data_IF_128204734889
#
_entry.id   IF_128204734889
#
_cell.length_a   1.000
_cell.length_b   1.000
_cell.length_c   1.000
_cell.angle_alpha   90.00
_cell.angle_beta   90.00
_cell.angle_gamma   90.00
#
_symmetry.space_group_name_H-M   'P 1'
#
loop_
_entity.id
_entity.type
_entity.pdbx_description
1 polymer ?
#
# COMPACT_ATOMS: atom_id res chain seq x y z
N UNK A 1 -3.97 1.43 28.74
CA UNK A 1 -5.42 0.98 28.29
C UNK A 1 -6.72 2.18 28.28
N UNK A 2 -6.61 3.32 29.25
CA UNK A 2 -7.39 4.22 29.42
C UNK A 2 -7.38 5.29 27.53
N UNK A 3 -5.83 5.22 27.18
CA UNK A 3 -5.56 5.93 26.03
C UNK A 3 -5.99 4.74 24.81
N UNK A 4 -6.73 5.50 23.89
CA UNK A 4 -7.33 4.63 22.74
C UNK A 4 -6.63 3.84 22.19
N UNK A 5 -4.92 4.94 21.99
CA UNK A 5 -3.92 3.85 20.99
C UNK A 5 -2.40 3.42 22.12
N UNK A 6 -3.12 3.36 23.29
CA UNK A 6 -2.49 2.34 24.48
C UNK A 6 -1.24 3.11 24.45
N UNK A 7 -0.53 4.33 23.99
CA UNK A 7 0.48 4.77 24.09
C UNK A 7 0.93 5.34 25.40
N UNK A 8 -0.33 5.55 26.37
CA UNK A 8 -0.56 6.60 27.64
C UNK A 8 -0.39 7.66 27.12
N UNK A 9 -1.33 8.50 26.01
CA UNK A 9 -1.20 9.74 25.83
C UNK A 9 -3.15 9.76 25.48
N UNK A 10 -2.96 11.27 25.38
CA UNK A 10 -4.30 11.38 24.36
C UNK A 10 -4.50 10.74 23.18
N UNK A 11 -5.64 10.44 22.30
CA UNK A 11 -6.49 10.68 22.86
C UNK A 11 -7.14 9.42 23.98
N UNK A 12 -8.13 9.73 25.05
CA UNK A 12 -8.61 9.01 25.65
C UNK A 12 -9.62 8.08 25.51
N UNK A 13 -10.26 7.31 26.02
CA UNK A 13 -11.59 6.37 26.36
C UNK A 13 -12.29 7.18 26.54
N UNK A 14 -13.87 7.61 25.53
CA UNK A 14 -14.68 7.95 25.56
C UNK A 14 -15.44 7.71 27.53
N UNK A 15 -15.72 8.56 28.19
CA UNK A 15 -16.85 8.00 28.92
C UNK A 15 -18.16 8.39 28.80
N UNK A 16 -19.19 7.40 29.24
CA UNK A 16 -20.07 6.95 28.41
C UNK A 16 -20.59 6.31 27.18
N UNK A 17 -19.33 6.19 26.57
CA UNK A 17 -19.70 4.75 25.14
C UNK A 17 -19.35 3.47 26.19
N UNK A 18 -19.99 2.35 25.51
CA UNK A 18 -19.42 1.08 26.28
C UNK A 18 -17.82 1.13 25.09
N UNK A 19 -17.06 0.49 26.06
CA UNK A 19 -15.27 0.32 25.60
C UNK A 19 -15.25 -0.91 24.23
N UNK A 20 -14.79 -0.99 23.61
CA UNK A 20 -15.02 -1.36 22.40
C UNK A 20 -14.41 -3.15 22.38
N UNK A 21 -15.34 -4.26 22.67
CA UNK A 21 -14.23 -5.27 22.55
C UNK A 21 -12.83 -5.63 22.21
N UNK A 22 -12.64 -4.93 20.87
CA UNK A 22 -11.55 -5.28 20.12
C UNK A 22 -10.18 -4.09 20.82
N UNK A 23 -10.52 -3.24 22.01
CA UNK A 23 -9.71 -2.42 22.47
C UNK A 23 -9.46 -3.57 23.94
N UNK A 24 -10.47 -3.83 24.66
CA UNK A 24 -10.37 -4.94 25.73
C UNK A 24 -8.64 -6.21 25.08
N UNK A 25 -9.33 -6.62 23.66
CA UNK A 25 -8.10 -7.57 22.89
C UNK A 25 -6.84 -6.93 23.15
N UNK A 26 -6.61 -5.72 22.35
CA UNK A 26 -5.72 -5.35 22.02
C UNK A 26 -4.98 -4.43 24.17
N UNK A 27 -5.82 -3.95 24.50
CA UNK A 27 -5.10 -3.73 25.66
C UNK A 27 -4.48 -4.97 26.54
N UNK A 28 -5.29 -5.73 26.76
CA UNK A 28 -4.83 -7.29 27.01
C UNK A 28 -3.22 -7.83 26.54
N UNK A 29 -3.33 -8.14 25.13
CA UNK A 29 -2.10 -8.21 24.69
C UNK A 29 -1.15 -7.01 24.83
N UNK A 30 -1.20 -5.99 24.67
CA UNK A 30 -0.03 -4.69 24.75
C UNK A 30 0.51 -4.98 26.00
N UNK A 31 -0.86 -5.11 27.29
CA UNK A 31 0.28 -5.28 28.39
C UNK A 31 0.47 -6.50 29.14
N UNK A 32 0.35 -7.76 28.30
CA UNK A 32 0.44 -8.85 28.93
C UNK A 32 -0.15 -9.45 29.99
N UNK A 33 -1.52 -9.17 29.80
CA UNK A 33 -2.19 -9.49 31.01
C UNK A 33 -3.77 -10.21 30.83
N UNK A 34 -4.45 -10.21 31.71
CA UNK A 34 -5.81 -11.79 31.09
C UNK A 34 -6.80 -10.08 30.82
N UNK A 35 -7.56 -10.03 29.84
CA UNK A 35 -8.58 -9.08 29.96
C UNK A 35 -9.80 -9.14 30.79
N UNK A 36 -9.35 -10.27 31.38
CA UNK A 36 -10.54 -9.56 32.70
C UNK A 36 -10.16 -8.70 33.42
N UNK A 37 -8.84 -8.46 34.17
CA UNK A 37 -8.21 -8.13 34.84
C UNK A 37 -8.11 -6.56 34.37
N UNK A 38 -8.10 -6.18 33.29
CA UNK A 38 -8.32 -5.19 32.11
C UNK A 38 -9.71 -4.48 32.41
N UNK A 39 -10.62 -5.42 32.13
CA UNK A 39 -12.41 -4.74 32.33
C UNK A 39 -12.44 -4.74 33.28
N UNK A 40 -12.19 -5.15 34.58
CA UNK A 40 -12.57 -4.78 35.99
C UNK A 40 -11.74 -3.65 36.60
N UNK A 41 -10.75 -3.13 35.87
CA UNK A 41 -9.86 -2.21 36.13
C UNK A 41 -11.01 -1.00 34.86
N UNK A 42 -10.80 -0.96 34.41
CA UNK A 42 -11.57 0.00 33.56
C UNK A 42 -13.36 -0.27 34.29
N UNK A 43 -14.21 -0.35 34.16
CA UNK A 43 -15.29 -0.51 35.35
C UNK A 43 -14.90 0.00 36.61
N UNK A 44 -13.85 -0.56 37.66
CA UNK A 44 -13.93 -0.01 38.60
C UNK A 44 -13.46 2.08 38.11
N UNK A 45 -13.09 1.87 37.25
CA UNK A 45 -12.68 3.36 36.54
C UNK A 45 -14.10 4.36 36.33
N UNK A 46 -15.14 3.58 35.82
CA UNK A 46 -16.55 4.26 35.86
C UNK A 46 -16.61 3.78 34.06
N UNK A 47 -15.96 3.06 32.92
CA UNK A 47 -16.21 2.30 32.05
C UNK A 47 -17.02 1.53 31.71
N UNK A 48 -18.00 1.39 30.74
CA UNK A 48 -18.78 0.34 30.45
C UNK A 48 -18.16 -0.45 29.89
N UNK A 49 -18.26 -1.72 29.92
CA UNK A 49 -17.14 -2.65 29.13
C UNK A 49 -18.38 -4.09 28.83
N UNK A 50 -17.68 -4.90 27.66
CA UNK A 50 -18.14 -5.85 27.37
C UNK A 50 -18.12 -6.48 27.88
N UNK A 51 -19.72 -7.53 28.10
CA UNK A 51 -19.76 -8.95 29.52
C UNK A 51 -20.07 -9.84 28.39
N UNK A 52 -20.04 -11.62 28.85
CA UNK A 52 -18.28 -11.38 29.18
C UNK A 52 -16.97 -10.86 28.65
N UNK A 53 -15.83 -10.37 29.10
CA UNK A 53 -14.84 -10.01 28.06
C UNK A 53 -13.89 -11.22 27.52
N UNK A 54 -13.05 -10.98 26.58
CA UNK A 54 -12.57 -11.92 26.17
C UNK A 54 -11.64 -12.83 26.60
N UNK A 55 -12.01 -14.00 26.42
CA UNK A 55 -10.88 -15.18 26.89
C UNK A 55 -9.66 -15.72 26.07
N UNK A 56 -8.39 -16.20 26.80
CA UNK A 56 -7.19 -16.51 26.19
C UNK A 56 -6.79 -15.62 24.61
N UNK A 57 -6.56 -14.11 25.46
CA UNK A 57 -6.23 -13.13 24.22
C UNK A 57 -4.98 -13.67 23.75
N UNK A 58 -4.45 -14.13 23.09
CA UNK A 58 -2.98 -14.18 22.44
C UNK A 58 -2.49 -12.91 21.76
N UNK A 59 -0.90 -13.26 21.59
CA UNK A 59 -0.46 -12.22 20.20
C UNK A 59 -0.98 -11.93 19.11
N UNK A 60 -0.90 -11.06 18.41
CA UNK A 60 -1.38 -10.89 17.01
C UNK A 60 -2.95 -11.28 16.75
N UNK A 61 -4.32 -11.00 18.30
CA UNK A 61 -5.63 -11.02 18.35
C UNK A 61 -6.11 -9.85 17.71
N UNK A 62 -4.79 -9.17 18.41
CA UNK A 62 -5.43 -7.28 18.29
C UNK A 62 -5.46 -7.33 16.67
N UNK A 63 -4.18 -7.84 15.89
CA UNK A 63 -4.41 -7.48 14.43
C UNK A 63 -6.06 -7.68 14.03
N UNK A 64 -6.34 -9.17 13.96
CA UNK A 64 -7.70 -9.70 13.59
C UNK A 64 -8.75 -9.14 13.98
N UNK A 65 -8.84 -8.49 15.22
CA UNK A 65 -9.75 -7.29 15.81
C UNK A 65 -10.07 -6.30 15.14
N UNK A 66 -9.38 -5.86 14.29
CA UNK A 66 -8.88 -4.34 13.90
C UNK A 66 -9.41 -4.50 12.13
N UNK A 67 -10.09 -3.39 12.04
CA UNK A 67 -11.29 -3.55 10.63
C UNK A 67 -9.63 -3.37 9.37
N UNK A 68 -8.71 -2.61 9.61
CA UNK A 68 -7.48 -2.30 8.76
C UNK A 68 -6.42 -3.82 9.31
N UNK A 69 -6.52 -4.40 9.85
CA UNK A 69 -5.72 -5.51 10.81
C UNK A 69 -4.14 -4.87 11.02
N UNK A 70 -4.29 -4.00 11.68
CA UNK A 70 -3.45 -3.42 11.99
C UNK A 70 -2.72 -3.06 13.18
N UNK A 71 -3.86 -3.69 14.16
CA UNK A 71 -3.65 -3.38 15.57
C UNK A 71 -4.40 -2.14 16.29
N UNK A 72 -4.70 -1.31 15.34
CA UNK A 72 -4.80 0.33 15.84
C UNK A 72 -6.68 0.14 16.13
N UNK A 73 -6.78 1.25 16.43
CA UNK A 73 -8.39 1.57 16.74
C UNK A 73 -9.06 2.13 15.81
N UNK A 74 -9.97 0.56 15.34
CA UNK A 74 -11.18 0.77 14.00
C UNK A 74 -11.88 0.05 14.44
N UNK A 75 -11.84 -0.66 15.71
CA UNK A 75 -12.08 -2.22 16.08
C UNK A 75 -13.28 -2.61 15.32
N UNK A 76 -13.38 -4.10 14.80
CA UNK A 76 -14.64 -4.80 14.42
C UNK A 76 -15.73 -4.41 15.43
N UNK A 77 -16.85 -4.68 15.12
CA UNK A 77 -18.16 -4.39 15.89
C UNK A 77 -18.66 -5.41 16.83
N UNK A 78 -18.42 -5.70 17.50
CA UNK A 78 -19.00 -7.09 18.71
C UNK A 78 -20.26 -7.42 18.88
N UNK A 79 -21.10 -6.58 17.97
CA UNK A 79 -22.67 -6.88 18.27
C UNK A 79 -22.80 -7.48 17.07
N UNK A 80 -22.29 -7.17 15.52
CA UNK A 80 -22.41 -7.71 14.28
C UNK A 80 -21.62 -9.21 14.42
N UNK A 81 -22.23 -9.66 13.29
CA UNK A 81 -21.45 -10.86 12.64
C UNK A 81 -20.11 -10.04 11.69
N UNK A 82 -19.02 -11.26 12.15
CA UNK A 82 -17.39 -10.75 11.31
C UNK A 82 -18.23 -11.39 10.41
N UNK A 83 -17.71 -10.47 8.75
CA UNK A 83 -18.17 -10.86 7.58
C UNK A 83 -17.24 -12.01 6.93
N UNK A 84 -17.82 -12.81 5.97
CA UNK A 84 -16.76 -13.78 5.25
C UNK A 84 -15.24 -13.05 5.01
N UNK A 85 -15.76 -12.03 4.46
CA UNK A 85 -14.05 -11.87 3.76
C UNK A 85 -13.42 -10.51 4.55
N UNK A 86 -13.44 -10.27 5.88
CA UNK A 86 -12.42 -10.19 6.87
C UNK A 86 -12.11 -11.16 7.48
N UNK A 87 -12.58 -12.38 7.63
CA UNK A 87 -12.19 -13.83 8.27
C UNK A 87 -11.01 -14.66 7.13
N UNK A 88 -11.26 -13.95 5.88
CA UNK A 88 -10.66 -14.28 4.80
C UNK A 88 -8.64 -13.33 4.79
N UNK A 89 -9.54 -12.39 5.11
CA UNK A 89 -8.05 -11.07 5.15
C UNK A 89 -7.60 -11.27 6.96
N UNK A 90 -8.04 -11.57 7.45
CA UNK A 90 -7.53 -11.92 8.73
C UNK A 90 -6.64 -12.81 8.76
N UNK A 91 -7.03 -14.35 7.60
CA UNK A 91 -6.14 -15.43 7.63
C UNK A 91 -5.11 -15.22 6.59
N UNK A 92 -5.04 -14.11 5.80
CA UNK A 92 -3.81 -14.01 5.08
C UNK A 92 -3.42 -13.21 5.77
N UNK A 93 -3.50 -12.31 6.09
CA UNK A 93 -2.88 -11.21 7.13
C UNK A 93 -1.68 -11.67 8.33
N UNK A 94 -2.49 -13.17 8.51
CA UNK A 94 -1.73 -13.54 9.97
C UNK A 94 -1.08 -15.18 9.69
N UNK A 95 -1.05 -15.59 8.42
CA UNK A 95 -0.68 -16.63 7.73
C UNK A 95 -0.88 -17.96 8.30
N UNK A 96 -2.19 -17.89 9.31
CA UNK A 96 -4.01 -18.46 9.36
C UNK A 96 -4.38 -18.93 8.78
N UNK A 97 -5.04 -20.43 8.98
CA UNK A 97 -6.42 -20.55 7.84
C UNK A 97 -7.41 -19.70 8.52
N UNK A 98 -8.97 -19.61 7.57
CA UNK A 98 -9.87 -19.40 8.27
C UNK A 98 -10.99 -19.49 9.04
N UNK A 99 -10.27 -21.60 9.21
CA UNK A 99 -10.80 -21.90 10.38
C UNK A 99 -10.62 -21.69 11.70
N UNK A 100 -8.58 -21.28 11.78
CA UNK A 100 -7.99 -21.13 13.04
C UNK A 100 -8.58 -19.81 13.33
N UNK A 101 -8.77 -18.99 12.03
CA UNK A 101 -9.37 -17.19 12.63
C UNK A 101 -10.51 -17.26 12.93
N UNK A 102 -11.73 -18.17 12.48
CA UNK A 102 -12.72 -18.14 13.29
C UNK A 102 -12.78 -18.74 14.77
N UNK A 103 -12.04 -19.29 14.73
CA UNK A 103 -11.93 -20.35 15.86
C UNK A 103 -11.29 -19.29 17.56
N UNK A 104 -10.07 -18.11 16.88
CA UNK A 104 -9.84 -16.94 17.66
C UNK A 104 -10.74 -16.15 18.03
N UNK A 105 -11.56 -15.56 16.86
CA UNK A 105 -13.43 -14.53 17.24
C UNK A 105 -13.94 -15.44 18.14
N UNK A 106 -14.25 -16.15 18.11
CA UNK A 106 -15.25 -17.28 19.23
C UNK A 106 -14.57 -16.91 20.06
N UNK A 107 -13.32 -17.28 20.56
CA UNK A 107 -12.54 -17.24 21.83
C UNK A 107 -12.91 -15.64 22.34
N UNK A 108 -12.72 -14.79 21.54
CA UNK A 108 -12.56 -13.40 21.45
C UNK A 108 -14.12 -13.28 21.58
N UNK A 109 -15.20 -13.87 21.35
CA UNK A 109 -16.17 -13.40 22.30
C UNK A 109 -16.99 -12.44 20.53
N UNK A 110 -16.51 -13.04 19.85
CA UNK A 110 -16.99 -12.41 18.48
C UNK A 110 -17.83 -13.49 17.43
N UNK A 111 -18.70 -13.17 17.31
CA UNK A 111 -19.81 -13.96 16.11
C UNK A 111 -19.27 -14.06 14.70
N UNK A 112 -19.61 -14.79 13.40
CA UNK A 112 -19.51 -14.72 12.76
C UNK A 112 -20.80 -15.58 11.70
N UNK A 113 -20.65 -15.02 10.80
CA UNK A 113 -21.58 -15.44 10.14
C UNK A 113 -21.68 -16.55 9.36
N UNK A 114 -20.75 -17.11 8.84
CA UNK A 114 -20.82 -18.81 8.47
C UNK A 114 -19.59 -19.53 8.26
N UNK A 115 -19.39 -20.90 8.41
CA UNK A 115 -18.07 -21.25 7.91
C UNK A 115 -17.57 -20.72 6.75
N UNK A 116 -16.18 -20.45 6.74
CA UNK A 116 -15.44 -20.20 5.50
C UNK A 116 -14.45 -21.69 5.74
N UNK A 117 -14.48 -22.29 4.46
CA UNK A 117 -13.37 -23.88 4.37
C UNK A 117 -12.02 -22.90 4.09
N UNK A 118 -11.00 -24.09 4.83
CA UNK A 118 -9.68 -23.56 4.62
C UNK A 118 -9.31 -23.25 4.05
N UNK A 119 -9.68 -23.86 1.89
CA UNK A 119 -9.39 -23.46 1.00
C UNK A 119 -9.83 -22.55 0.38
N UNK A 120 -10.78 -21.45 1.18
CA UNK A 120 -10.96 -20.18 0.36
C UNK A 120 -9.68 -18.65 0.60
N UNK A 121 -9.08 -19.44 1.35
CA UNK A 121 -8.06 -18.36 2.04
C UNK A 121 -6.47 -19.32 1.18
N UNK A 122 -5.83 -18.30 0.07
CA UNK A 122 -4.49 -19.14 -0.32
C UNK A 122 -3.50 -18.33 0.56
N UNK A 123 -1.89 -18.48 0.11
CA UNK A 123 -0.80 -18.19 0.29
C UNK A 123 -0.56 -17.00 -0.09
N UNK A 124 -1.32 -16.67 -1.56
CA UNK A 124 -1.01 -15.75 -2.66
C UNK A 124 -1.64 -14.44 -2.11
N UNK A 125 -2.44 -14.65 -1.14
CA UNK A 125 -3.42 -13.30 -0.99
C UNK A 125 -2.93 -12.52 -0.18
N UNK A 126 -1.82 -12.91 0.83
CA UNK A 126 -1.11 -11.81 1.26
C UNK A 126 -0.39 -10.91 0.40
N UNK A 127 0.07 -11.33 -0.86
CA UNK A 127 0.90 -10.38 -1.45
C UNK A 127 -0.24 -9.57 -2.18
N UNK A 128 -1.48 -10.33 -2.53
CA UNK A 128 -2.70 -8.90 -2.82
C UNK A 128 -2.77 -8.31 -1.67
N UNK A 129 -3.31 -8.41 -0.58
CA UNK A 129 -3.69 -7.56 0.77
C UNK A 129 -2.40 -6.46 0.83
N UNK A 130 -1.20 -6.61 1.03
CA UNK A 130 0.25 -5.58 1.17
C UNK A 130 0.01 -4.68 0.14
N UNK A 131 -0.12 -3.36 0.54
CA UNK A 131 -0.07 -2.14 -0.09
C UNK A 131 0.81 -2.60 -1.17
N UNK A 132 2.48 -3.03 -0.85
CA UNK A 132 3.49 -2.94 -1.12
C UNK A 132 3.85 -4.43 -1.97
N UNK A 133 2.99 -5.27 -1.98
CA UNK A 133 2.99 -6.87 -2.85
C UNK A 133 3.83 -7.38 -2.62
N UNK A 134 4.52 -7.16 -1.18
CA UNK A 134 5.58 -8.00 -0.69
C UNK A 134 4.74 -9.07 0.72
N UNK A 135 3.74 -9.31 0.98
CA UNK A 135 3.00 -9.63 1.33
C UNK A 135 3.24 -9.96 3.04
N UNK A 136 3.33 -8.62 3.19
CA UNK A 136 3.85 -7.32 4.74
C UNK A 136 2.88 -6.38 4.96
N UNK A 137 2.76 -6.21 5.99
CA UNK A 137 1.92 -5.00 6.60
C UNK A 137 2.76 -3.76 5.82
N UNK A 138 2.48 -2.76 5.38
CA UNK A 138 0.89 -2.37 5.29
C UNK A 138 -0.18 -2.93 4.76
N UNK A 139 -1.60 -3.15 4.94
CA UNK A 139 -2.27 -4.08 4.18
C UNK A 139 -3.39 -2.45 3.47
N UNK A 140 -4.10 -3.31 2.81
CA UNK A 140 -5.00 -2.46 1.24
C UNK A 140 -5.90 -2.12 2.35
N UNK A 141 -6.40 -0.75 2.51
CA UNK A 141 -7.52 -0.41 3.24
C UNK A 141 -8.55 -1.04 2.18
N UNK A 142 -10.16 -1.00 2.91
CA UNK A 142 -11.44 -1.29 2.31
C UNK A 142 -12.56 -0.58 2.03
N UNK A 143 -12.17 0.91 3.03
CA UNK A 143 -12.98 1.73 3.15
C UNK A 143 -12.79 3.20 1.46
N UNK A 144 -11.76 2.51 0.42
CA UNK A 144 -11.83 3.06 -0.60
C UNK A 144 -11.62 1.72 -1.76
N UNK A 145 -12.35 2.34 -2.85
CA UNK A 145 -11.58 1.34 -4.01
C UNK A 145 -10.13 1.17 -4.47
N UNK A 146 -10.10 -0.13 -4.51
CA UNK A 146 -8.29 -0.72 -5.21
C UNK A 146 -8.25 0.44 -5.81
N UNK A 147 -6.71 1.12 -6.09
CA UNK A 147 -6.33 1.79 -6.99
C UNK A 147 -6.25 1.12 -7.97
N UNK A 148 -6.02 1.76 -9.47
CA UNK A 148 -5.69 1.18 -10.61
C UNK A 148 -4.52 0.30 -10.91
N UNK A 149 -3.41 1.09 -10.46
CA UNK A 149 -1.98 0.64 -10.57
C UNK A 149 -1.85 -0.69 -9.62
N UNK A 150 -2.44 -0.67 -8.04
CA UNK A 150 -2.46 -1.66 -7.71
C UNK A 150 -2.97 -2.77 -8.36
N UNK A 151 -3.92 -3.05 -8.85
CA UNK A 151 -4.28 -4.00 -10.10
C UNK A 151 -3.74 -4.28 -11.06
N UNK A 152 -2.58 -3.72 -11.66
CA UNK A 152 -1.72 -3.32 -12.76
C UNK A 152 -0.80 -4.57 -12.10
N UNK A 153 -0.07 -3.69 -11.30
CA UNK A 153 1.18 -4.13 -10.33
C UNK A 153 0.93 -5.55 -9.47
N UNK A 154 0.01 -5.47 -8.76
CA UNK A 154 -0.39 -7.32 -8.87
C UNK A 154 -0.67 -8.31 -9.65
N UNK A 155 -0.78 -7.78 -10.71
CA UNK A 155 -1.41 -8.87 -12.31
C UNK A 155 0.34 -8.96 -12.38
N UNK A 156 0.85 -7.89 -12.78
CA UNK A 156 2.30 -8.31 -13.26
C UNK A 156 3.15 -8.91 -12.54
N UNK A 157 3.07 -8.74 -10.98
CA UNK A 157 4.03 -9.42 -9.70
C UNK A 157 3.59 -11.09 -10.12
N UNK A 158 1.94 -11.07 -9.91
CA UNK A 158 1.38 -12.72 -9.94
C UNK A 158 1.68 -13.76 -10.80
N UNK A 159 1.54 -13.15 -12.08
CA UNK A 159 1.88 -13.40 -13.41
C UNK A 159 0.27 -14.24 -13.46
N UNK A 160 -0.79 -13.36 -13.17
CA UNK A 160 -1.69 -13.43 -13.05
C UNK A 160 -2.37 -12.15 -13.68
N UNK A 161 -3.85 -12.94 -14.54
CA UNK A 161 -4.53 -11.76 -15.47
C UNK A 161 -5.31 -10.51 -14.49
N UNK A 162 -5.24 -9.14 -14.83
CA UNK A 162 -5.78 -8.49 -14.10
C UNK A 162 -7.55 -8.96 -13.20
N UNK A 163 -7.83 -9.22 -14.27
CA UNK A 163 -9.77 -9.94 -13.69
C UNK A 163 -9.54 -10.64 -12.81
N UNK A 164 -8.33 -12.15 -12.73
CA UNK A 164 -8.19 -12.64 -11.85
C UNK A 164 -7.94 -11.87 -10.27
N UNK A 165 -6.85 -10.98 -10.36
CA UNK A 165 -6.55 -10.04 -9.34
C UNK A 165 -7.77 -9.43 -8.82
N UNK A 166 -8.60 -8.96 -9.78
CA UNK A 166 -9.95 -7.98 -9.18
C UNK A 166 -10.67 -8.86 -8.73
N UNK A 167 -11.44 -10.15 -9.18
CA UNK A 167 -12.02 -11.17 -8.89
C UNK A 167 -11.31 -11.64 -7.44
N UNK A 168 -10.36 -11.86 -7.24
CA UNK A 168 -9.73 -12.57 -5.79
C UNK A 168 -9.92 -10.97 -4.78
N UNK A 169 -9.47 -9.71 -5.45
CA UNK A 169 -9.44 -8.81 -3.65
C UNK A 169 -11.03 -8.37 -4.18
N UNK A 170 -11.88 -8.69 -4.67
CA UNK A 170 -13.30 -8.36 -4.66
C UNK A 170 -13.83 -9.22 -3.51
N UNK A 171 -13.64 -10.90 -4.05
CA UNK A 171 -13.87 -12.42 -2.59
C UNK A 171 -12.60 -12.04 -1.68
N UNK A 172 -12.31 -10.71 -1.16
CA UNK A 172 -11.41 -10.72 -0.25
C UNK A 172 -12.28 -9.39 0.18
N UNK A 173 -13.20 -9.00 0.00
CA UNK A 173 -14.22 -7.81 0.55
C UNK A 173 -13.83 -6.46 -0.03
N UNK A 174 -12.56 -6.08 -0.83
CA UNK A 174 -11.90 -4.81 -1.33
C UNK A 174 -13.51 -4.05 -3.02
N UNK A 175 -13.79 -3.43 -2.25
CA UNK A 175 -14.20 -2.70 -3.65
C UNK A 175 -12.94 -2.31 -5.10
N UNK A 176 -13.40 -2.42 -6.35
CA UNK A 176 -12.76 -2.53 -7.22
C UNK A 176 -13.10 -1.00 -8.10
N UNK A 177 -12.00 -0.77 -8.87
CA UNK A 177 -12.58 0.45 -9.52
C UNK A 177 -13.34 0.32 -10.75
N UNK A 178 -13.95 1.01 -10.97
CA UNK A 178 -15.09 1.45 -12.24
C UNK A 178 -14.13 1.08 -13.93
N UNK A 179 -13.35 0.32 -14.06
CA UNK A 179 -13.15 0.51 -15.52
C UNK A 179 -12.25 -0.69 -15.93
N UNK A 180 -12.30 -0.37 -17.08
CA UNK A 180 -12.43 -2.06 -17.90
C UNK A 180 -11.02 -2.19 -17.49
N UNK A 181 -11.09 -3.64 -17.50
CA UNK A 181 -9.36 -4.22 -16.70
C UNK A 181 -8.46 -4.52 -17.94
N UNK A 182 -7.50 -4.58 -18.42
CA UNK A 182 -6.40 -4.35 -19.57
C UNK A 182 -6.17 -5.72 -19.37
N UNK A 183 -5.19 -6.40 -20.22
CA UNK A 183 -4.30 -7.02 -20.78
C UNK A 183 -2.99 -6.26 -20.02
N UNK A 184 -2.70 -6.99 -19.09
CA UNK A 184 -1.34 -6.65 -18.44
C UNK A 184 0.21 -7.48 -18.70
N UNK A 185 1.13 -6.94 -18.87
CA UNK A 185 2.65 -7.74 -19.17
C UNK A 185 3.37 -7.20 -18.21
N UNK A 186 4.62 -7.90 -18.06
CA UNK A 186 5.76 -7.96 -17.03
C UNK A 186 6.08 -6.46 -17.19
N UNK A 187 6.52 -5.70 -16.31
CA UNK A 187 6.89 -4.34 -16.50
C UNK A 187 6.20 -3.10 -16.42
N UNK A 188 4.81 -3.64 -16.76
CA UNK A 188 3.68 -2.55 -16.48
C UNK A 188 3.51 -1.82 -15.12
N UNK A 189 4.22 -2.67 -13.86
CA UNK A 189 4.08 -1.96 -13.04
C UNK A 189 4.89 -0.90 -12.65
N UNK A 190 6.11 -0.98 -13.39
CA UNK A 190 6.70 -0.01 -13.18
C UNK A 190 6.03 1.70 -14.00
N UNK A 191 5.54 1.18 -15.23
CA UNK A 191 4.79 2.27 -15.80
C UNK A 191 4.03 3.15 -15.33
N UNK A 192 3.23 2.12 -14.39
CA UNK A 192 2.19 2.81 -13.71
C UNK A 192 2.25 3.54 -12.02
N UNK A 193 3.85 3.12 -11.98
CA UNK A 193 4.63 3.48 -10.50
C UNK A 193 4.66 5.20 -10.88
N UNK A 194 4.51 6.63 -10.11
CA UNK A 194 5.12 7.52 -10.26
C UNK A 194 6.30 7.68 -9.98
N UNK A 195 7.34 7.61 -9.24
CA UNK A 195 8.95 7.05 -9.10
C UNK A 195 9.02 5.70 -10.01
N UNK A 196 8.02 4.79 -10.66
CA UNK A 196 9.17 4.25 -11.80
C UNK A 196 9.65 3.03 -10.85
N UNK A 197 9.02 2.43 -9.74
CA UNK A 197 9.75 1.61 -9.04
C UNK A 197 9.01 0.30 -8.78
N UNK A 198 7.48 0.52 -9.25
CA UNK A 198 6.34 -0.34 -8.95
C UNK A 198 5.95 -1.19 -7.70
N UNK A 199 6.33 0.54 -6.92
CA UNK A 199 5.22 0.41 -5.69
C UNK A 199 4.29 1.58 -5.78
N UNK A 200 3.56 1.84 -4.93
CA UNK A 200 2.53 2.34 -4.42
C UNK A 200 2.46 4.02 -4.59
N UNK A 201 1.61 5.08 -5.08
CA UNK A 201 1.76 6.21 -5.55
C UNK A 201 1.54 6.02 -7.21
N UNK A 202 0.55 5.48 -7.55
CA UNK A 202 0.19 5.44 -8.38
C UNK A 202 -0.01 6.49 -9.52
N UNK A 203 -0.04 6.30 -10.71
CA UNK A 203 -0.67 7.42 -11.72
C UNK A 203 -2.26 7.50 -11.31
N UNK A 204 -2.76 8.43 -11.50
CA UNK A 204 -4.91 8.54 -11.83
C UNK A 204 -4.64 8.46 -13.18
N UNK A 205 -5.26 7.16 -13.02
CA UNK A 205 -6.13 7.04 -14.79
C UNK A 205 -6.90 8.24 -15.64
N UNK A 206 -7.20 9.29 -14.54
CA UNK A 206 -8.37 10.42 -14.77
C UNK A 206 -7.20 11.50 -15.25
N UNK A 207 -6.30 11.31 -14.99
CA UNK A 207 -4.68 12.50 -15.55
C UNK A 207 -4.37 12.18 -16.08
N UNK A 208 -3.77 13.46 -17.65
CA UNK A 208 -3.06 12.83 -18.22
C UNK A 208 -1.54 12.70 -17.96
N UNK A 209 -0.80 11.44 -18.44
CA UNK A 209 0.19 11.45 -17.98
C UNK A 209 1.04 12.40 -18.50
N UNK A 210 1.79 12.92 -17.74
CA UNK A 210 3.23 13.55 -18.30
C UNK A 210 4.55 13.51 -19.10
N UNK A 211 4.80 14.08 -20.07
CA UNK A 211 5.62 13.87 -21.01
C UNK A 211 7.25 12.95 -19.95
N UNK A 212 6.94 14.19 -18.96
CA UNK A 212 8.66 13.65 -18.40
C UNK A 212 8.60 12.55 -18.08
N UNK A 213 7.25 11.57 -17.44
CA UNK A 213 7.04 10.39 -16.82
C UNK A 213 7.19 9.69 -18.02
N UNK A 214 7.11 9.87 -19.59
CA UNK A 214 7.61 8.42 -20.26
C UNK A 214 9.10 8.98 -20.77
N UNK A 215 9.44 10.01 -20.72
CA UNK A 215 10.92 9.72 -21.12
C UNK A 215 11.46 9.28 -19.66
N UNK A 216 11.42 9.36 -18.41
CA UNK A 216 11.67 8.84 -17.51
C UNK A 216 11.74 7.10 -17.49
N UNK A 217 10.23 6.90 -17.78
CA UNK A 217 9.93 5.38 -17.84
C UNK A 217 10.89 4.44 -19.40
N UNK A 218 10.72 5.55 -20.27
CA UNK A 218 11.93 4.74 -21.18
C UNK A 218 13.50 4.95 -20.97
N UNK A 219 14.00 6.17 -20.42
CA UNK A 219 15.47 5.54 -20.10
C UNK A 219 15.75 4.76 -19.32
N UNK A 220 14.46 4.38 -18.21
CA UNK A 220 15.05 3.48 -17.07
C UNK A 220 14.21 2.09 -17.60
N UNK A 221 13.87 1.89 -18.90
CA UNK A 221 13.42 0.75 -18.62
C UNK A 221 13.83 0.12 -20.34
N UNK A 222 15.15 1.06 -21.17
CA UNK A 222 15.42 1.04 -21.82
C UNK A 222 14.65 0.75 -23.06
N UNK A 223 13.36 1.22 -23.20
CA UNK A 223 12.41 1.07 -24.08
C UNK A 223 12.37 2.39 -24.46
N UNK A 224 11.61 2.56 -25.90
CA UNK A 224 11.53 3.61 -26.50
C UNK A 224 10.21 4.78 -25.98
N UNK A 225 10.40 6.18 -26.19
CA UNK A 225 9.21 7.04 -25.84
C UNK A 225 8.06 6.10 -26.88
N UNK A 226 7.86 5.73 -27.87
CA UNK A 226 6.48 5.43 -28.16
C UNK A 226 6.28 3.93 -27.60
N UNK A 227 7.46 3.13 -27.65
CA UNK A 227 6.86 2.23 -26.45
C UNK A 227 5.85 1.81 -25.55
N UNK A 228 6.50 2.74 -24.97
CA UNK A 228 6.08 3.54 -23.10
C UNK A 228 4.58 4.00 -23.65
N UNK A 229 4.65 4.92 -24.48
CA UNK A 229 3.31 5.64 -24.71
C UNK A 229 2.19 4.56 -24.93
N UNK A 230 2.74 3.64 -26.15
CA UNK A 230 1.48 2.87 -26.77
C UNK A 230 1.19 1.93 -25.44
N UNK A 231 2.36 1.32 -24.41
CA UNK A 231 1.53 0.44 -22.84
C UNK A 231 0.72 1.42 -22.29
N UNK A 232 1.00 2.35 -22.09
CA UNK A 232 0.08 3.20 -21.17
C UNK A 232 -1.11 3.44 -21.78
N UNK A 233 -1.07 3.77 -22.84
CA UNK A 233 -2.29 3.94 -23.75
C UNK A 233 -3.29 2.62 -23.65
N UNK A 234 -2.64 1.55 -23.96
CA UNK A 234 -3.14 -0.02 -23.56
C UNK A 234 -3.69 -0.54 -22.41
N UNK A 235 -3.18 0.51 -21.13
CA UNK A 235 -3.31 0.23 -20.06
C UNK A 235 -4.42 1.34 -19.58
N UNK A 236 -5.12 2.16 -20.71
CA UNK A 236 -6.11 3.41 -20.45
C UNK A 236 -5.64 4.50 -20.30
N UNK A 237 -4.77 4.95 -20.39
CA UNK A 237 -4.12 5.87 -19.77
C UNK A 237 -3.98 6.85 -20.92
N UNK A 238 -4.26 8.49 -20.55
CA UNK A 238 -4.33 9.52 -21.22
C UNK A 238 -2.52 10.19 -21.91
N UNK A 239 -2.65 10.42 -22.77
CA UNK A 239 -1.04 11.27 -22.98
C UNK A 239 -1.40 11.78 -23.99
N UNK A 240 -1.56 13.46 -24.38
CA UNK A 240 -1.81 14.15 -25.34
C UNK A 240 -1.46 14.97 -25.47
N UNK A 241 0.22 14.75 -24.96
CA UNK A 241 1.54 15.52 -25.39
C UNK A 241 2.71 14.30 -25.51
N UNK A 242 2.14 13.81 -25.90
CA UNK A 242 3.89 12.22 -26.01
C UNK A 242 5.02 12.85 -26.88
N UNK A 243 6.08 12.71 -26.20
CA UNK A 243 7.18 12.90 -26.19
C UNK A 243 7.55 12.05 -27.73
N UNK A 244 8.63 12.64 -28.71
CA UNK A 244 9.19 11.34 -29.80
C UNK A 244 10.15 10.55 -29.05
N UNK A 245 10.57 9.46 -29.66
CA UNK A 245 12.03 8.65 -29.53
C UNK A 245 13.07 9.71 -29.27
N UNK A 246 13.08 10.41 -30.15
CA UNK A 246 14.70 11.29 -30.50
C UNK A 246 14.70 12.41 -28.87
N UNK A 247 13.70 12.48 -28.03
CA UNK A 247 13.28 13.20 -27.06
C UNK A 247 14.22 12.70 -25.99
N UNK A 248 14.49 11.18 -25.83
CA UNK A 248 15.31 10.19 -25.00
C UNK A 248 16.46 10.88 -25.02
N UNK A 249 17.65 10.58 -24.54
CA UNK A 249 19.33 10.99 -24.72
C UNK A 249 19.64 9.70 -23.53
N UNK A 250 20.56 9.46 -24.55
CA UNK A 250 21.43 8.14 -24.56
C UNK A 250 21.67 8.07 -22.50
N UNK A 251 22.16 9.22 -21.69
CA UNK A 251 22.65 9.68 -20.83
C UNK A 251 21.70 10.01 -19.81
N UNK A 252 20.70 9.76 -19.89
CA UNK A 252 18.86 10.50 -18.99
C UNK A 252 19.26 9.46 -17.80
N UNK A 253 19.55 8.03 -18.55
CA UNK A 253 19.48 7.05 -17.13
C UNK A 253 20.74 7.29 -15.86
N UNK A 254 21.68 7.59 -16.56
CA UNK A 254 22.49 7.86 -15.44
C UNK A 254 22.97 9.28 -14.66
N UNK A 255 21.85 10.25 -15.13
CA UNK A 255 21.14 11.62 -14.93
C UNK A 255 20.48 11.01 -13.79
N UNK A 256 19.18 10.20 -13.84
CA UNK A 256 17.89 9.67 -12.72
C UNK A 256 18.30 9.07 -11.94
N UNK A 257 19.72 8.17 -11.97
CA UNK A 257 20.17 7.37 -10.60
C UNK A 257 21.15 8.27 -9.74
N UNK A 258 20.42 7.65 -8.70
CA UNK A 258 20.62 8.88 -7.46
C UNK A 258 22.53 8.70 -7.07
N UNK A 259 23.10 7.30 -7.39
CA UNK A 259 24.70 6.86 -7.83
C UNK A 259 24.91 7.44 -9.06
N UNK A 260 24.10 7.71 -10.01
CA UNK A 260 24.92 8.19 -11.95
C UNK A 260 25.27 6.48 -11.63
N UNK A 261 24.72 5.51 -11.07
CA UNK A 261 26.09 4.38 -12.48
C UNK A 261 24.22 3.42 -13.02
N UNK A 262 23.35 4.18 -13.47
CA UNK A 262 22.50 3.87 -14.19
C UNK A 262 21.27 2.74 -13.50
N UNK A 263 21.56 2.55 -12.44
CA UNK A 263 20.98 1.47 -11.42
C UNK A 263 20.15 2.52 -10.77
N UNK A 264 18.86 1.45 -9.74
CA UNK A 264 18.31 2.06 -9.17
C UNK A 264 18.81 2.23 -7.68
N UNK A 265 18.50 3.55 -6.27
CA UNK A 265 17.49 4.23 -6.81
C UNK A 265 17.26 4.79 -7.73
N UNK A 266 16.53 5.63 -7.88
CA UNK A 266 15.95 6.78 -8.73
C UNK A 266 15.98 8.18 -7.89
N UNK A 267 16.03 9.74 -8.65
CA UNK A 267 15.51 10.66 -7.82
C UNK A 267 14.45 10.79 -8.07
N UNK A 268 13.86 11.11 -6.73
CA UNK A 268 12.73 11.49 -6.83
C UNK A 268 11.99 12.87 -7.38
N UNK A 269 11.16 13.45 -7.89
CA UNK A 269 10.62 14.06 -8.53
C UNK A 269 9.55 15.41 -7.61
N UNK A 270 9.97 15.06 -6.87
CA UNK A 270 9.21 16.23 -5.18
C UNK A 270 10.20 17.07 -5.10
N UNK A 271 11.35 16.14 -4.79
CA UNK A 271 12.40 17.55 -4.27
C UNK A 271 13.27 18.03 -5.24
N UNK A 272 13.82 18.67 -4.52
CA UNK A 272 14.91 19.89 -5.44
C UNK A 272 15.83 18.71 -6.08
N UNK A 273 16.34 18.78 -6.88
CA UNK A 273 17.91 18.17 -6.89
C UNK A 273 19.48 18.89 -6.62
N UNK A 274 19.75 18.26 -5.44
CA UNK A 274 20.92 18.78 -4.93
C UNK A 274 21.88 19.17 -5.65
N UNK A 275 22.55 20.24 -5.59
CA UNK A 275 23.25 21.12 -6.38
C UNK A 275 25.09 19.86 -6.73
N UNK A 276 25.40 18.77 -5.94
CA UNK A 276 26.09 18.78 -5.23
C UNK A 276 25.84 16.91 -6.91
N UNK A 277 24.82 16.63 -6.76
CA UNK A 277 24.15 15.94 -7.49
C UNK A 277 24.84 16.38 -9.49
N UNK A 278 24.20 17.43 -9.45
CA UNK A 278 23.91 18.04 -10.63
C UNK A 278 25.45 18.56 -10.93
N UNK A 279 26.36 18.38 -10.12
CA UNK A 279 27.98 18.47 -10.03
C UNK A 279 29.00 16.96 -10.71
N UNK A 280 28.70 16.05 -9.33
CA UNK A 280 28.81 14.70 -9.82
C UNK A 280 28.10 14.13 -11.15
N UNK A 281 26.86 14.68 -11.66
CA UNK A 281 26.15 14.10 -12.99
C UNK A 281 27.33 14.40 -14.57
N UNK A 282 27.35 15.94 -14.36
CA UNK A 282 28.06 16.99 -15.00
C UNK A 282 29.53 16.41 -15.35
N UNK A 283 30.45 15.55 -14.43
CA UNK A 283 31.09 14.59 -14.49
C UNK A 283 31.26 13.48 -15.07
N UNK A 284 30.18 12.94 -14.78
CA UNK A 284 30.11 11.20 -15.01
C UNK A 284 29.18 11.25 -16.81
N UNK A 285 29.01 12.27 -17.15
CA UNK A 285 28.33 12.50 -18.43
C UNK A 285 28.87 13.26 -19.52
N UNK A 286 30.10 14.15 -19.15
CA UNK A 286 31.01 14.72 -19.73
C UNK A 286 30.18 16.42 -20.05
N UNK A 287 29.26 16.57 -19.75
CA UNK A 287 28.03 17.83 -19.58
C UNK A 287 28.55 19.08 -18.57
N UNK A 288 28.03 19.98 -19.38
CA UNK A 288 28.16 21.31 -18.55
C UNK A 288 26.35 21.44 -17.11
N UNK A 289 27.38 21.72 -16.26
CA UNK A 289 26.16 21.73 -14.86
C UNK A 289 25.48 22.36 -15.06
N UNK A 290 25.02 23.27 -16.07
CA UNK A 290 23.85 23.83 -16.84
C UNK A 290 23.09 23.12 -17.60
N UNK A 291 23.60 22.03 -18.86
CA UNK A 291 23.03 21.14 -19.49
C UNK A 291 22.80 20.17 -18.36
N UNK A 292 22.69 20.17 -17.52
CA UNK A 292 22.79 18.87 -16.56
C UNK A 292 21.46 18.99 -15.69
N UNK A 293 21.52 20.27 -15.51
CA UNK A 293 20.05 20.93 -14.62
C UNK A 293 18.83 21.32 -15.94
N UNK A 294 18.93 21.91 -16.51
CA UNK A 294 18.37 21.49 -18.08
C UNK A 294 17.53 20.50 -18.06
N UNK A 295 18.76 19.50 -18.89
CA UNK A 295 18.15 18.54 -18.89
C UNK A 295 17.10 17.64 -17.37
N UNK A 296 17.61 17.68 -16.35
CA UNK A 296 17.06 17.59 -15.37
C UNK A 296 15.31 18.03 -15.37
N UNK A 297 15.45 19.16 -15.53
CA UNK A 297 14.22 19.58 -15.81
C UNK A 297 13.24 19.28 -17.03
N UNK A 298 13.66 19.00 -18.36
CA UNK A 298 12.64 18.17 -19.67
C UNK A 298 12.48 16.86 -18.83
N UNK A 299 13.34 16.08 -17.90
CA UNK A 299 12.59 14.82 -16.79
C UNK A 299 11.55 15.03 -15.74
N UNK A 300 11.51 16.61 -15.76
CA UNK A 300 10.58 16.89 -14.49
C UNK A 300 11.23 17.45 -13.17
N UNK A 301 12.23 17.55 -13.35
CA UNK A 301 13.20 17.46 -11.73
C UNK A 301 13.54 19.14 -11.43
N UNK A 302 13.10 19.37 -10.16
CA UNK A 302 13.55 20.85 -9.86
C UNK A 302 15.02 20.78 -9.74
N UNK A 303 15.77 21.72 -10.29
CA UNK A 303 17.23 21.95 -9.39
C UNK A 303 17.36 22.95 -8.55
N UNK A 304 18.06 22.51 -7.56
CA UNK A 304 18.83 23.87 -6.61
C UNK A 304 19.95 25.08 -7.55
N UNK A 305 18.96 26.05 -7.66
CA UNK A 305 19.79 27.33 -7.91
C UNK A 305 21.55 27.35 -8.00
N UNK A 306 22.08 26.33 -8.94
CA UNK A 306 23.66 26.80 -9.08
C UNK A 306 23.75 27.99 -9.19
N UNK A 307 24.43 28.36 -8.51
CA UNK A 307 25.17 29.68 -8.44
C UNK A 307 26.72 29.65 -9.56
N UNK A 308 26.68 30.16 -10.77
CA UNK A 308 27.67 30.58 -11.72
C UNK A 308 28.75 30.51 -10.87
N UNK A 309 29.58 29.73 -10.83
CA UNK A 309 31.30 30.20 -10.15
C UNK A 309 32.00 29.43 -11.08
#
# INVERSE_FOLDING_TARGET
>A
MLSQYLNGDSPWLETGKPVDLGHLVAAAAAMCRPAREIADRLTALGYEVPEPPPQDVQGGDELMVSLSLDGWPRWLPSAELVPADHVLRAAAATGRTPGEVMARFAALGYRITDAVPDSAAGPADNALLSEYLDGEWPWLETDEPVEFGHLVAAAAKTDRSAGEVAARLAALGFRLPEVALPDVLPGDELLVSRSLEGWPHWLALTDPVPADHVLRAAAITGRTASEVVGRLVALGYQLPDAPTDSAVEADDIVLLSQFLDSESPWLETDESVPADHIRKAAKATGRRRGEVAARLAVLGYRSSQVRCG
#
